data_IF_735529912239
#
_entry.id   IF_735529912239
#
_cell.length_a   1.000
_cell.length_b   1.000
_cell.length_c   1.000
_cell.angle_alpha   90.00
_cell.angle_beta   90.00
_cell.angle_gamma   90.00
#
_symmetry.space_group_name_H-M   'P 1'
#
loop_
_entity.id
_entity.type
_entity.pdbx_description
1 polymer ?
#
# COMPACT_ATOMS: atom_id res chain seq x y z
N UNK A 1 6.90 -12.40 -16.72
CA UNK A 1 6.88 -11.08 -16.39
C UNK A 1 6.64 -11.24 -14.81
N UNK A 2 7.82 -10.12 -14.37
CA UNK A 2 7.83 -10.27 -12.96
C UNK A 2 6.05 -9.79 -12.37
N UNK A 3 5.49 -10.07 -10.72
CA UNK A 3 4.85 -10.14 -10.39
C UNK A 3 4.89 -9.01 -9.74
N UNK A 4 4.44 -8.10 -8.86
CA UNK A 4 4.70 -7.07 -8.03
C UNK A 4 3.79 -7.26 -6.71
N UNK A 5 4.14 -7.15 -5.40
CA UNK A 5 2.98 -6.60 -4.38
C UNK A 5 2.78 -5.94 -3.56
N UNK A 6 2.04 -5.44 -2.80
CA UNK A 6 1.64 -4.26 -2.38
C UNK A 6 1.86 -4.45 -0.95
N UNK A 7 2.90 -3.82 0.30
CA UNK A 7 2.53 -3.65 1.49
C UNK A 7 1.85 -2.58 2.43
N UNK A 8 1.25 -2.58 3.17
CA UNK A 8 0.61 -1.68 3.89
C UNK A 8 0.79 -1.73 5.16
N UNK A 9 0.89 -1.30 5.98
CA UNK A 9 1.75 -1.05 7.20
C UNK A 9 0.74 0.38 7.92
N UNK A 10 0.05 -0.16 9.09
CA UNK A 10 -1.28 0.82 9.08
C UNK A 10 -0.89 1.35 10.61
N UNK A 11 -0.12 2.62 10.93
CA UNK A 11 0.27 3.48 11.60
C UNK A 11 -0.46 3.73 12.85
N UNK A 12 -0.28 4.50 13.64
CA UNK A 12 -1.09 5.17 14.35
C UNK A 12 -1.52 7.02 14.06
N UNK A 13 -0.58 7.56 13.35
CA UNK A 13 -0.57 8.57 12.33
C UNK A 13 -0.22 8.43 11.21
N UNK A 14 0.17 7.67 10.43
CA UNK A 14 0.72 7.42 8.97
C UNK A 14 0.42 5.83 8.94
N UNK A 15 0.19 5.86 7.53
CA UNK A 15 -0.08 4.38 6.57
C UNK A 15 1.28 4.72 5.72
N UNK A 16 2.02 3.54 6.41
CA UNK A 16 3.10 3.27 5.22
C UNK A 16 2.65 2.22 4.36
N UNK A 17 3.30 2.34 2.98
CA UNK A 17 2.87 1.64 1.62
C UNK A 17 4.01 1.37 0.92
N UNK A 18 4.23 0.01 0.39
CA UNK A 18 5.03 -0.19 -0.52
C UNK A 18 4.84 -0.90 -1.60
N UNK A 19 5.31 -0.94 -2.89
CA UNK A 19 5.59 -1.83 -3.99
C UNK A 19 6.80 -2.67 -3.95
N UNK A 20 6.56 -3.83 -4.27
CA UNK A 20 7.69 -5.07 -3.96
C UNK A 20 8.13 -5.82 -5.19
N UNK A 21 8.66 -6.22 -5.51
CA UNK A 21 9.23 -7.19 -6.25
C UNK A 21 8.72 -8.19 -5.99
N UNK A 22 8.22 -9.80 -6.57
CA UNK A 22 8.32 -11.16 -5.97
C UNK A 22 9.87 -11.81 -5.37
N UNK A 23 10.71 -10.76 -5.65
CA UNK A 23 11.97 -11.05 -4.69
C UNK A 23 12.68 -10.73 -3.43
N UNK A 24 11.20 -9.68 -3.31
CA UNK A 24 11.12 -9.04 -1.93
C UNK A 24 11.76 -7.45 -2.11
N UNK A 25 12.36 -7.28 -3.14
CA UNK A 25 13.15 -5.72 -3.35
C UNK A 25 11.89 -4.82 -3.25
N UNK A 26 12.07 -3.69 -2.83
CA UNK A 26 11.48 -2.48 -2.50
C UNK A 26 11.81 -1.63 -3.94
N UNK A 27 10.64 -1.72 -5.02
CA UNK A 27 10.53 -0.54 -5.97
C UNK A 27 10.50 1.04 -5.36
N UNK A 28 9.37 1.02 -4.73
CA UNK A 28 8.46 2.28 -4.14
C UNK A 28 8.26 2.35 -2.78
N UNK A 29 8.37 2.90 -2.00
CA UNK A 29 7.22 3.33 -0.89
C UNK A 29 7.00 4.72 -0.78
N UNK A 30 5.65 5.19 0.08
CA UNK A 30 5.20 6.39 -0.03
C UNK A 30 4.31 6.28 1.02
N UNK A 31 3.61 7.38 2.15
CA UNK A 31 2.77 7.08 3.04
C UNK A 31 1.49 8.12 2.84
N UNK A 32 0.94 7.76 3.50
CA UNK A 32 -0.23 8.45 3.82
C UNK A 32 -1.19 8.93 5.33
N UNK A 33 -1.46 10.01 5.58
CA UNK A 33 -2.25 10.44 7.11
C UNK A 33 -2.97 8.76 7.26
N UNK A 34 -3.03 9.06 8.62
CA UNK A 34 -4.36 7.82 9.19
C UNK A 34 -5.02 9.09 9.28
N UNK A 35 -6.71 8.51 9.00
CA UNK A 35 -7.95 9.74 9.43
C UNK A 35 -8.54 8.18 10.66
N UNK A 36 -8.43 9.16 11.87
CA UNK A 36 -8.72 8.17 12.67
C UNK A 36 -10.66 8.84 12.89
N UNK A 37 -11.34 9.44 12.26
CA UNK A 37 -12.77 9.82 11.90
C UNK A 37 -13.26 8.13 12.09
N UNK A 38 -14.79 8.37 12.40
CA UNK A 38 -15.79 7.45 12.75
C UNK A 38 -14.93 6.19 12.93
N UNK A 39 -14.03 6.10 13.91
CA UNK A 39 -13.01 4.93 13.95
C UNK A 39 -12.39 4.02 13.19
N UNK A 40 -12.07 5.33 12.24
CA UNK A 40 -10.66 4.20 11.12
C UNK A 40 -11.22 3.82 10.23
N UNK A 41 -12.48 4.02 9.72
CA UNK A 41 -13.79 3.44 8.85
C UNK A 41 -13.05 3.76 7.31
N UNK A 42 -12.65 4.90 7.35
CA UNK A 42 -12.20 5.49 6.42
C UNK A 42 -10.15 5.05 5.75
N UNK A 43 -9.97 4.07 6.88
CA UNK A 43 -8.37 3.36 6.38
C UNK A 43 -8.12 2.93 5.07
N UNK A 44 -9.13 1.98 5.16
CA UNK A 44 -9.21 1.29 4.23
C UNK A 44 -9.48 1.64 2.61
N UNK A 45 -10.53 2.67 2.65
CA UNK A 45 -10.74 3.51 1.48
C UNK A 45 -9.56 4.18 0.87
N UNK A 46 -9.14 5.12 2.16
CA UNK A 46 -7.77 5.80 1.56
C UNK A 46 -6.82 5.05 1.14
N UNK A 47 -6.47 4.02 1.68
CA UNK A 47 -5.63 3.23 0.87
C UNK A 47 -6.00 2.55 -0.29
N UNK A 48 -6.85 1.95 -0.23
CA UNK A 48 -7.21 1.86 -1.43
C UNK A 48 -7.07 2.61 -2.72
N UNK A 49 -7.30 3.92 -2.25
CA UNK A 49 -7.61 5.10 -3.61
C UNK A 49 -5.96 5.86 -3.78
N UNK A 50 -4.96 5.46 -2.61
CA UNK A 50 -3.80 5.94 -2.68
C UNK A 50 -2.97 4.79 -3.61
N UNK A 51 -3.39 3.33 -3.35
CA UNK A 51 -3.12 2.28 -4.32
C UNK A 51 -3.08 2.66 -5.93
N UNK A 52 -4.23 3.08 -5.93
CA UNK A 52 -4.71 2.78 -7.36
C UNK A 52 -4.27 4.08 -7.96
N UNK A 53 -3.53 5.86 -7.42
CA UNK A 53 -3.28 6.68 -7.74
C UNK A 53 -1.58 6.48 -8.17
N UNK A 54 -1.31 5.56 -7.20
CA UNK A 54 0.22 5.04 -7.30
C UNK A 54 0.30 4.64 -8.56
N UNK A 55 -0.48 3.54 -8.47
CA UNK A 55 -0.26 2.39 -9.88
C UNK A 55 -0.44 3.63 -11.29
N UNK A 56 -1.27 4.33 -11.30
CA UNK A 56 -1.81 5.07 -12.22
C UNK A 56 -0.24 5.73 -12.73
N UNK A 57 -0.10 6.20 -11.68
CA UNK A 57 1.33 7.34 -12.22
C UNK A 57 2.61 7.14 -12.64
N UNK A 58 2.83 5.40 -11.85
CA UNK A 58 4.00 4.15 -12.13
C UNK A 58 3.50 3.46 -13.70
N UNK A 59 2.49 3.84 -13.98
CA UNK A 59 2.10 3.04 -15.50
C UNK A 59 1.86 1.32 -14.60
N UNK A 60 1.65 1.27 -13.68
CA UNK A 60 1.30 0.04 -13.15
C UNK A 60 -0.16 -0.60 -13.42
N UNK A 61 -0.19 -1.71 -14.34
CA UNK A 61 -1.37 -2.61 -14.35
C UNK A 61 -1.78 -3.04 -13.34
N UNK A 62 -2.53 -2.93 -12.60
CA UNK A 62 -3.56 -4.08 -11.65
C UNK A 62 -2.98 -5.32 -11.33
N UNK A 63 -3.20 -5.95 -12.87
CA UNK A 63 -3.02 -7.07 -13.60
C UNK A 63 -1.28 -7.71 -12.61
N UNK A 64 -0.79 -6.68 -12.40
CA UNK A 64 1.02 -6.85 -12.56
C UNK A 64 0.81 -7.17 -10.80
N UNK A 65 -0.12 -7.21 -10.06
CA UNK A 65 0.02 -7.11 -8.50
C UNK A 65 -0.85 -8.18 -8.33
N UNK A 66 0.25 -9.34 -7.85
CA UNK A 66 -0.21 -10.58 -7.14
C UNK A 66 -0.75 -10.59 -5.79
N UNK A 67 -0.88 -9.74 -4.96
CA UNK A 67 -1.68 -9.76 -3.50
C UNK A 67 -1.40 -7.98 -3.24
N UNK A 68 -1.87 -8.15 -2.10
CA UNK A 68 -1.65 -7.06 -1.31
C UNK A 68 -1.67 -7.50 0.46
N UNK A 69 -0.49 -7.00 0.82
CA UNK A 69 -0.48 -7.64 2.20
C UNK A 69 -0.44 -6.58 3.25
N UNK A 70 -1.43 -6.33 4.20
CA UNK A 70 -1.42 -5.58 5.90
C UNK A 70 -0.29 -6.27 6.63
N UNK A 71 0.69 -5.34 6.75
CA UNK A 71 1.31 -5.68 7.87
C UNK A 71 0.77 -4.95 9.33
N UNK A 72 1.24 -5.80 10.31
CA UNK A 72 1.41 -5.40 11.17
C UNK A 72 2.54 -4.76 12.02
N UNK A 73 3.04 -3.66 12.40
CA UNK A 73 4.40 -2.94 12.69
C UNK A 73 4.87 -4.31 13.59
N UNK A 74 5.52 -4.79 13.68
CA UNK A 74 6.27 -5.94 14.59
C UNK A 74 6.99 -5.25 15.61
N UNK A 75 7.04 -5.96 16.39
CA UNK A 75 7.69 -5.08 17.81
C UNK A 75 9.03 -5.25 17.38
#
# INVERSE_FOLDING_TARGET
>A
MSKKCIGVDVGGTTVKLGIFENSGKLLFKWEIPTRKEDGGRYILEDVAFSIQEVLREKQIRMEEISGVGLGVPGP
#
